data_IF_278629556675
#
_entry.id   IF_278629556675
#
_cell.length_a   1.000
_cell.length_b   1.000
_cell.length_c   1.000
_cell.angle_alpha   90.00
_cell.angle_beta   90.00
_cell.angle_gamma   90.00
#
_symmetry.space_group_name_H-M   'P 1'
#
loop_
_entity.id
_entity.type
_entity.pdbx_description
1 polymer ?
#
# COMPACT_ATOMS: atom_id res chain seq x y z
N UNK A 1 -3.77 20.08 39.58
CA UNK A 1 -3.28 19.41 38.41
C UNK A 1 -3.76 18.12 38.18
N UNK A 2 -4.91 18.05 37.14
CA UNK A 2 -5.31 16.84 36.40
C UNK A 2 -4.18 16.61 35.49
N UNK A 3 -3.97 15.18 35.70
CA UNK A 3 -3.13 14.52 35.00
C UNK A 3 -4.24 13.92 34.02
N UNK A 4 -4.19 14.46 32.98
CA UNK A 4 -5.47 13.56 31.60
C UNK A 4 -4.27 12.95 30.67
N UNK A 5 -4.79 11.22 30.82
CA UNK A 5 -4.50 10.32 30.30
C UNK A 5 -3.63 9.89 29.18
N UNK A 6 -2.56 9.60 29.11
CA UNK A 6 -1.89 9.89 27.56
C UNK A 6 -2.53 8.74 26.76
N UNK A 7 -3.28 10.10 25.39
CA UNK A 7 -4.09 9.41 24.90
C UNK A 7 -3.02 8.53 23.53
N UNK A 8 -1.75 9.12 23.55
CA UNK A 8 -1.14 8.35 22.27
C UNK A 8 -1.05 7.05 21.87
N UNK A 9 -1.20 6.27 22.65
CA UNK A 9 -1.45 4.66 22.64
C UNK A 9 -2.89 4.22 21.92
N UNK A 10 -3.24 5.22 21.93
CA UNK A 10 -5.27 4.54 21.22
C UNK A 10 -5.30 4.91 19.85
N UNK A 11 -4.52 5.82 19.33
CA UNK A 11 -4.70 6.05 17.47
C UNK A 11 -3.97 5.04 17.12
N UNK A 12 -2.76 4.23 17.16
CA UNK A 12 -2.52 3.38 16.46
C UNK A 12 -3.18 1.93 16.47
N UNK A 13 -3.90 1.66 17.80
CA UNK A 13 -4.91 0.50 18.03
C UNK A 13 -6.11 0.71 17.24
N UNK A 14 -6.57 2.07 16.28
CA UNK A 14 -7.71 1.75 16.11
C UNK A 14 -7.29 1.58 14.74
N UNK A 15 -5.97 2.05 13.97
CA UNK A 15 -5.73 2.11 12.40
C UNK A 15 -5.70 0.47 12.07
N UNK A 16 -4.90 0.19 13.28
CA UNK A 16 -4.45 -1.43 13.29
C UNK A 16 -6.06 -2.30 13.75
N UNK A 17 -7.01 -2.07 14.25
CA UNK A 17 -7.81 -2.75 14.32
C UNK A 17 -9.07 -2.51 13.10
N UNK A 18 -9.12 -0.93 12.69
CA UNK A 18 -10.22 -0.98 11.30
C UNK A 18 -9.46 -1.94 10.00
N UNK A 19 -7.65 -1.93 9.90
CA UNK A 19 -7.05 -2.92 8.78
C UNK A 19 -7.40 -4.44 9.27
N UNK A 20 -7.22 -4.72 10.56
CA UNK A 20 -7.72 -6.34 10.92
C UNK A 20 -9.39 -6.73 10.48
N UNK A 21 -10.22 -5.60 10.54
CA UNK A 21 -11.34 -5.85 10.38
C UNK A 21 -11.45 -5.78 8.29
N UNK A 22 -10.98 -5.73 7.44
CA UNK A 22 -10.56 -5.53 5.96
C UNK A 22 -9.76 -6.50 5.54
N UNK A 23 -9.96 -7.70 5.51
CA UNK A 23 -8.59 -8.90 5.01
C UNK A 23 -7.96 -8.48 3.38
N UNK A 24 -6.80 -8.16 3.81
CA UNK A 24 -5.90 -7.73 2.71
C UNK A 24 -5.81 -6.16 2.49
N UNK A 25 -6.10 -5.58 3.53
CA UNK A 25 -6.29 -3.76 3.80
C UNK A 25 -5.30 -4.14 4.78
N UNK A 26 -4.20 -2.71 4.72
CA UNK A 26 -3.49 -2.24 5.28
C UNK A 26 -3.78 -0.86 6.37
N UNK A 27 -3.39 -0.44 7.47
CA UNK A 27 -3.24 0.87 8.21
C UNK A 27 -2.04 1.14 8.75
N UNK A 28 -1.27 2.24 8.17
CA UNK A 28 0.20 1.73 8.82
C UNK A 28 0.00 3.71 9.31
N UNK A 29 0.87 3.68 10.78
CA UNK A 29 0.98 4.71 11.16
C UNK A 29 2.69 4.75 11.07
N UNK A 30 3.27 5.72 10.17
CA UNK A 30 4.39 5.43 9.69
C UNK A 30 5.76 6.79 10.25
N UNK A 31 5.12 7.70 10.84
CA UNK A 31 5.69 8.88 11.33
C UNK A 31 5.22 9.02 12.32
N UNK A 32 5.39 9.77 13.86
CA UNK A 32 5.08 10.24 14.75
C UNK A 32 5.66 11.45 15.30
N UNK A 33 5.47 12.53 15.68
CA UNK A 33 6.12 13.41 15.64
C UNK A 33 5.03 14.14 16.81
N UNK A 34 5.91 14.27 18.44
CA UNK A 34 5.24 14.50 19.46
C UNK A 34 6.03 16.39 19.82
N UNK A 35 5.53 17.12 20.57
CA UNK A 35 5.90 18.13 20.57
C UNK A 35 5.34 18.44 22.32
N UNK A 36 6.28 19.38 23.17
CA UNK A 36 7.93 19.41 23.10
C UNK A 36 8.58 18.48 23.00
N UNK A 37 8.15 17.12 22.93
CA UNK A 37 8.96 15.56 23.38
C UNK A 37 9.99 15.32 24.94
N UNK A 38 9.57 16.28 25.85
CA UNK A 38 10.17 16.52 27.05
C UNK A 38 9.58 15.59 27.90
N UNK A 39 10.67 14.98 28.48
CA UNK A 39 9.78 13.28 29.43
C UNK A 39 9.23 13.93 30.64
N UNK A 40 9.78 15.58 30.97
CA UNK A 40 8.52 15.96 32.13
C UNK A 40 7.73 17.28 31.74
N UNK A 41 7.09 17.31 30.58
CA UNK A 41 6.55 18.03 29.59
C UNK A 41 5.12 17.42 29.27
N UNK A 42 3.81 17.46 29.20
CA UNK A 42 2.77 17.33 28.55
C UNK A 42 2.90 17.64 27.55
N UNK A 43 2.61 16.95 26.52
CA UNK A 43 2.50 16.95 24.99
C UNK A 43 1.68 18.21 24.78
N UNK A 44 2.09 19.51 23.87
CA UNK A 44 0.74 20.21 23.51
C UNK A 44 0.34 20.26 22.37
N UNK A 45 1.43 18.86 21.39
CA UNK A 45 0.78 18.89 19.81
C UNK A 45 1.65 17.19 19.26
N UNK A 46 0.34 17.08 19.05
CA UNK A 46 0.77 15.12 18.18
C UNK A 46 0.85 15.29 16.62
N UNK A 47 2.08 15.10 15.68
CA UNK A 47 1.43 15.40 14.16
C UNK A 47 1.84 13.71 13.82
N UNK A 48 0.73 12.85 13.34
CA UNK A 48 1.14 11.63 12.71
C UNK A 48 0.65 11.41 10.99
N UNK A 49 1.33 10.37 10.65
CA UNK A 49 1.02 10.16 9.25
C UNK A 49 0.05 8.93 9.60
N UNK A 50 -0.78 8.38 8.60
CA UNK A 50 -1.82 7.49 8.46
C UNK A 50 -1.60 7.39 6.79
N UNK A 51 -1.25 5.90 6.58
CA UNK A 51 -1.21 5.14 5.40
C UNK A 51 -2.31 4.02 5.46
N UNK A 52 -3.50 4.26 4.52
CA UNK A 52 -4.50 3.42 4.23
C UNK A 52 -4.57 3.03 2.90
N UNK A 53 -4.67 1.97 2.92
CA UNK A 53 -4.58 1.09 1.47
C UNK A 53 -5.19 -0.55 1.58
N UNK A 54 -6.51 -0.50 0.84
CA UNK A 54 -7.41 -1.83 0.25
C UNK A 54 -7.35 -1.95 -1.56
N UNK A 55 -7.77 -3.32 -1.39
CA UNK A 55 -7.82 -3.38 -3.10
C UNK A 55 -9.47 -2.90 -3.38
N UNK A 56 -10.27 -2.73 -2.44
CA UNK A 56 -11.84 -2.08 -2.56
C UNK A 56 -11.99 -0.63 -1.48
N UNK A 57 -12.44 0.34 -2.78
CA UNK A 57 -12.68 1.40 -2.19
C UNK A 57 -13.62 1.24 -1.30
N UNK A 58 -14.68 0.78 -0.81
CA UNK A 58 -15.49 0.57 -0.18
C UNK A 58 -15.16 0.25 1.75
N UNK A 59 -13.80 -0.63 1.21
CA UNK A 59 -13.20 -0.62 2.60
C UNK A 59 -12.11 0.40 2.91
N UNK A 60 -11.98 1.41 1.79
CA UNK A 60 -11.18 2.04 2.38
C UNK A 60 -12.07 2.92 3.29
N UNK A 61 -12.90 3.24 2.25
CA UNK A 61 -14.44 4.49 3.08
C UNK A 61 -14.87 3.70 4.38
N UNK A 62 -14.70 2.17 5.07
CA UNK A 62 -15.08 2.09 5.61
C UNK A 62 -13.91 2.16 7.40
N UNK A 63 -12.35 1.64 6.41
CA UNK A 63 -11.29 2.23 7.59
C UNK A 63 -11.22 3.95 7.98
N UNK A 64 -11.33 4.66 7.46
CA UNK A 64 -11.73 6.10 7.50
C UNK A 64 -13.07 6.13 8.43
N UNK A 65 -13.97 5.41 8.18
CA UNK A 65 -15.05 6.22 9.10
C UNK A 65 -14.80 5.46 10.16
N UNK A 66 -13.91 4.33 10.49
CA UNK A 66 -13.76 3.79 12.25
C UNK A 66 -12.90 4.62 12.51
N UNK A 67 -11.70 4.86 11.82
CA UNK A 67 -10.61 5.76 12.51
C UNK A 67 -10.73 6.84 12.75
N UNK A 68 -11.86 8.16 12.17
CA UNK A 68 -12.26 8.96 12.39
C UNK A 68 -13.53 9.05 13.52
N UNK A 69 -14.10 8.40 13.54
CA UNK A 69 -14.82 7.96 14.61
C UNK A 69 -14.56 7.82 15.79
N UNK A 70 -13.27 7.31 16.14
CA UNK A 70 -12.52 6.86 17.05
C UNK A 70 -11.31 7.86 17.64
N UNK A 71 -11.01 8.45 16.58
CA UNK A 71 -10.24 10.07 16.41
C UNK A 71 -10.79 11.18 17.52
N UNK A 72 -12.29 11.10 16.84
CA UNK A 72 -13.28 11.86 17.32
C UNK A 72 -14.05 11.53 18.83
N UNK A 73 -13.96 10.36 19.12
CA UNK A 73 -14.29 10.10 20.55
C UNK A 73 -12.70 10.15 21.67
N UNK A 74 -11.84 9.97 20.84
CA UNK A 74 -10.26 9.89 22.06
C UNK A 74 -10.40 11.45 22.26
N UNK A 75 -10.29 12.21 20.66
CA UNK A 75 -10.19 13.82 21.11
C UNK A 75 -11.13 14.57 21.95
N UNK A 76 -12.47 14.20 22.29
CA UNK A 76 -13.41 14.42 23.34
C UNK A 76 -12.93 14.48 24.38
N UNK A 77 -12.63 12.93 24.81
CA UNK A 77 -12.72 12.77 25.71
C UNK A 77 -11.10 13.31 26.58
N UNK A 78 -10.48 13.34 25.80
CA UNK A 78 -9.01 13.61 26.14
C UNK A 78 -9.04 15.69 26.41
N UNK A 79 -10.60 15.95 25.91
CA UNK A 79 -10.27 17.00 25.72
C UNK A 79 -9.43 18.53 24.72
N UNK A 80 -8.97 17.35 23.59
CA UNK A 80 -7.98 18.17 22.72
C UNK A 80 -9.29 18.55 21.41
N UNK A 81 -8.44 19.20 20.40
CA UNK A 81 -9.12 19.40 19.23
C UNK A 81 -8.06 18.63 18.06
N UNK A 82 -8.53 18.10 16.60
CA UNK A 82 -7.35 17.41 15.77
C UNK A 82 -8.02 17.97 14.72
N UNK A 83 -7.43 17.83 13.91
CA UNK A 83 -7.52 18.61 12.14
C UNK A 83 -6.78 17.09 11.49
N UNK A 84 -7.32 16.63 10.24
CA UNK A 84 -7.19 16.10 9.53
C UNK A 84 -6.52 16.66 8.20
N UNK A 85 -5.29 16.44 7.30
CA UNK A 85 -5.53 16.88 5.74
C UNK A 85 -4.49 15.43 5.02
N UNK A 86 -5.46 15.35 4.01
CA UNK A 86 -5.36 14.33 3.15
C UNK A 86 -4.36 14.86 2.15
N UNK A 87 -3.27 13.70 2.30
CA UNK A 87 -2.10 14.39 1.47
C UNK A 87 -1.80 13.65 0.36
N UNK A 88 -2.23 12.19 0.27
CA UNK A 88 -2.55 11.45 -1.25
C UNK A 88 -3.32 10.92 -1.31
N UNK A 89 -4.32 11.05 -2.32
CA UNK A 89 -5.48 10.34 -2.42
C UNK A 89 -5.71 9.40 -3.68
N UNK A 90 -5.19 8.07 -4.00
CA UNK A 90 -4.53 7.50 -4.81
C UNK A 90 -5.68 6.05 -4.77
N UNK A 91 -6.86 6.19 -6.22
CA UNK A 91 -7.64 5.10 -6.10
C UNK A 91 -7.34 3.59 -7.08
N UNK A 92 -7.90 2.61 -6.57
CA UNK A 92 -7.08 1.00 -7.29
C UNK A 92 -7.04 1.20 -8.88
N UNK A 93 -5.64 1.00 -9.07
CA UNK A 93 -5.37 0.74 -10.79
C UNK A 93 -5.73 -0.28 -11.09
N UNK A 94 -6.32 -0.82 -11.90
CA UNK A 94 -6.57 -2.09 -12.82
C UNK A 94 -5.17 -2.23 -14.13
N UNK A 95 -4.47 -3.33 -14.21
CA UNK A 95 -3.94 -3.79 -14.92
C UNK A 95 -5.09 -4.14 -16.43
N UNK A 96 -4.52 -4.20 -17.84
CA UNK A 96 -4.94 -4.04 -18.99
C UNK A 96 -5.04 -6.01 -19.26
N UNK A 97 -6.45 -6.32 -18.82
CA UNK A 97 -6.69 -7.64 -19.19
C UNK A 97 -5.95 -8.51 -20.39
N UNK A 98 -5.84 -8.22 -21.75
CA UNK A 98 -5.58 -8.18 -22.70
C UNK A 98 -3.70 -8.71 -22.16
N UNK A 99 -3.25 -7.39 -22.02
CA UNK A 99 -1.63 -7.45 -21.67
C UNK A 99 -0.93 -8.24 -21.06
N UNK A 100 -2.11 -8.65 -19.53
CA UNK A 100 -1.97 -9.76 -18.62
C UNK A 100 -2.01 -11.17 -19.17
N UNK A 101 -3.30 -11.39 -20.20
CA UNK A 101 -3.24 -12.24 -20.64
C UNK A 101 -1.97 -12.62 -21.66
N UNK A 102 -1.26 -11.63 -22.43
CA UNK A 102 0.02 -12.25 -22.99
C UNK A 102 1.10 -12.68 -22.13
N UNK A 103 0.80 -12.02 -20.82
CA UNK A 103 2.05 -12.29 -20.01
C UNK A 103 1.95 -13.50 -19.14
N UNK A 104 0.21 -14.11 -19.02
CA UNK A 104 0.44 -15.46 -18.71
C UNK A 104 0.82 -16.42 -19.83
N UNK A 105 0.50 -16.53 -20.87
CA UNK A 105 0.81 -17.39 -22.33
C UNK A 105 1.84 -17.11 -22.60
N UNK A 106 3.01 -16.15 -22.67
CA UNK A 106 4.53 -16.25 -22.73
C UNK A 106 4.45 -16.52 -21.38
N UNK A 107 4.36 -16.93 -19.95
CA UNK A 107 4.70 -18.02 -19.00
C UNK A 107 5.08 -18.81 -19.23
N UNK A 108 3.63 -19.48 -19.59
CA UNK A 108 2.89 -20.72 -19.79
C UNK A 108 3.86 -21.45 -20.62
N UNK A 109 4.39 -20.73 -21.92
CA UNK A 109 5.14 -21.38 -23.20
C UNK A 109 6.50 -21.71 -22.58
N UNK A 110 6.96 -20.79 -21.64
CA UNK A 110 8.11 -21.07 -21.02
C UNK A 110 8.61 -21.89 -20.03
N UNK A 111 7.53 -22.48 -19.76
CA UNK A 111 7.79 -23.29 -18.96
C UNK A 111 7.26 -22.42 -17.42
N UNK A 112 7.41 -21.17 -17.08
CA UNK A 112 7.89 -20.35 -16.26
C UNK A 112 6.52 -20.54 -15.01
N UNK A 113 6.76 -21.11 -13.68
CA UNK A 113 5.80 -20.91 -12.71
C UNK A 113 5.47 -19.31 -12.25
N UNK A 114 4.44 -19.10 -11.95
CA UNK A 114 3.93 -17.92 -12.53
C UNK A 114 2.18 -17.91 -11.25
N UNK A 115 1.83 -16.74 -10.48
CA UNK A 115 0.25 -16.49 -10.22
C UNK A 115 -0.10 -15.23 -9.74
N UNK A 116 -1.57 -15.43 -10.66
CA UNK A 116 -1.96 -13.07 -10.15
C UNK A 116 -1.65 -12.55 -8.57
N UNK A 117 -1.02 -11.70 -8.65
CA UNK A 117 -1.03 -10.91 -7.63
C UNK A 117 -1.41 -9.37 -7.90
N UNK A 118 -1.88 -9.23 -6.61
CA UNK A 118 -1.95 -7.29 -6.89
C UNK A 118 -0.49 -6.36 -6.43
N UNK A 119 -0.28 -5.38 -6.52
CA UNK A 119 0.79 -4.92 -6.38
C UNK A 119 0.57 -3.90 -5.12
N UNK A 120 1.32 -4.31 -3.86
CA UNK A 120 0.94 -3.29 -2.77
C UNK A 120 1.57 -2.38 -2.63
N UNK A 121 2.79 -2.05 -3.79
CA UNK A 121 2.94 -0.93 -3.45
C UNK A 121 3.06 -0.26 -5.07
N UNK A 122 3.23 1.41 -4.71
CA UNK A 122 3.19 2.39 -6.05
C UNK A 122 3.98 2.15 -6.77
N UNK A 123 3.52 2.20 -7.83
CA UNK A 123 4.40 2.27 -9.21
C UNK A 123 4.54 2.75 -10.06
N UNK A 124 5.02 3.29 -10.81
CA UNK A 124 4.85 4.22 -12.56
C UNK A 124 3.66 3.63 -13.18
N UNK A 125 3.80 2.63 -12.92
CA UNK A 125 2.54 1.67 -14.35
C UNK A 125 1.11 2.18 -13.62
N UNK A 126 1.17 2.60 -12.36
CA UNK A 126 -0.71 3.05 -12.09
C UNK A 126 -0.99 4.52 -12.36
N UNK A 127 -0.55 5.45 -12.52
CA UNK A 127 -0.82 6.43 -13.76
C UNK A 127 -0.56 6.56 -15.22
N UNK A 128 0.34 5.63 -15.33
CA UNK A 128 -0.09 4.87 -16.65
C UNK A 128 -1.36 4.29 -17.22
N UNK A 129 -1.62 3.65 -16.55
CA UNK A 129 -3.10 2.54 -16.69
C UNK A 129 -4.06 3.46 -16.53
N UNK A 130 -4.08 4.76 -16.24
CA UNK A 130 -4.98 5.38 -15.82
C UNK A 130 -4.98 6.16 -17.54
N UNK A 131 -4.31 6.02 -18.60
CA UNK A 131 -4.26 6.82 -19.82
C UNK A 131 -4.01 6.11 -21.21
N UNK A 132 -3.15 4.60 -20.36
CA UNK A 132 -3.08 3.89 -21.81
C UNK A 132 -3.00 2.29 -21.23
N UNK A 133 -3.41 0.82 -22.12
CA UNK A 133 -2.95 -0.25 -21.44
C UNK A 133 -1.34 -0.26 -20.82
N UNK A 134 -2.00 -0.69 -19.54
CA UNK A 134 -0.44 -1.53 -18.99
C UNK A 134 -0.73 -2.57 -18.27
N UNK A 135 0.57 -3.26 -18.24
CA UNK A 135 0.49 -4.40 -17.35
C UNK A 135 1.70 -4.64 -16.56
N UNK A 136 1.88 -5.44 -15.52
CA UNK A 136 3.34 -5.45 -14.60
C UNK A 136 3.80 -6.92 -14.59
N UNK A 137 4.73 -7.20 -14.39
CA UNK A 137 5.74 -8.44 -14.44
C UNK A 137 6.56 -8.57 -13.03
N UNK A 138 6.03 -9.46 -11.95
CA UNK A 138 7.19 -9.27 -11.08
C UNK A 138 8.00 -10.28 -10.55
N UNK A 139 8.84 -10.28 -10.14
CA UNK A 139 10.11 -11.36 -9.78
C UNK A 139 10.50 -11.23 -8.34
N UNK A 140 9.99 -12.73 -7.70
CA UNK A 140 10.58 -12.96 -6.44
C UNK A 140 11.78 -12.08 -5.82
N UNK A 141 11.61 -11.34 -4.72
CA UNK A 141 12.74 -11.02 -4.04
C UNK A 141 12.32 -11.80 -2.55
N UNK A 142 14.36 -12.62 -2.35
CA UNK A 142 14.57 -12.48 -1.12
C UNK A 142 13.18 -12.59 0.64
N UNK A 143 13.08 -13.02 1.12
CA UNK A 143 11.96 -12.98 2.16
C UNK A 143 11.11 -11.92 1.50
N UNK A 144 10.46 -11.49 0.60
CA UNK A 144 9.64 -10.34 0.22
C UNK A 144 10.31 -8.99 0.52
N UNK A 145 11.53 -8.48 0.84
CA UNK A 145 12.24 -7.45 1.35
C UNK A 145 12.52 -6.43 0.07
N UNK A 146 12.36 -4.89 0.16
CA UNK A 146 12.21 -4.40 -0.63
C UNK A 146 12.95 -2.79 0.21
N UNK A 147 13.24 -1.76 0.00
CA UNK A 147 14.16 -0.73 0.27
C UNK A 147 14.94 -1.00 1.34
N UNK A 148 15.98 -1.88 1.39
CA UNK A 148 17.00 -2.50 2.25
C UNK A 148 17.86 -3.06 1.98
N UNK A 149 19.24 -2.91 2.24
CA UNK A 149 20.66 -3.35 1.78
C UNK A 149 20.66 -4.99 1.33
N UNK A 150 19.87 -5.26 1.93
CA UNK A 150 19.61 -6.96 1.63
C UNK A 150 18.80 -7.57 0.89
N UNK A 151 17.87 -6.48 0.09
CA UNK A 151 17.35 -6.64 -0.72
C UNK A 151 18.27 -7.18 -2.19
N UNK A 152 17.08 -9.14 -2.51
CA UNK A 152 18.77 -9.60 -3.39
C UNK A 152 16.73 -10.24 -4.31
N UNK A 153 17.25 -10.73 -5.68
CA UNK A 153 16.53 -11.47 -6.30
C UNK A 153 17.41 -12.26 -7.15
N UNK A 154 16.90 -13.42 -7.02
CA UNK A 154 18.06 -14.65 -7.57
C UNK A 154 18.10 -14.62 -9.34
N UNK A 155 19.00 -14.49 -10.12
CA UNK A 155 19.30 -14.10 -11.31
C UNK A 155 18.18 -15.58 -12.38
N UNK A 156 17.92 -16.38 -11.85
CA UNK A 156 17.28 -17.07 -12.50
C UNK A 156 16.16 -16.88 -12.97
N UNK A 157 15.26 -16.35 -12.02
CA UNK A 157 14.13 -15.47 -11.64
C UNK A 157 14.16 -13.88 -12.37
N UNK A 158 15.11 -13.38 -12.48
CA UNK A 158 15.35 -12.49 -13.58
C UNK A 158 15.33 -12.87 -14.65
N UNK A 159 16.08 -13.67 -14.97
CA UNK A 159 16.46 -14.10 -16.43
C UNK A 159 14.78 -14.98 -16.98
N UNK A 160 14.24 -15.33 -16.38
CA UNK A 160 13.09 -16.24 -16.97
C UNK A 160 11.97 -15.04 -16.93
N UNK A 161 12.13 -13.62 -16.27
CA UNK A 161 10.81 -12.25 -16.35
C UNK A 161 11.47 -11.73 -17.59
N UNK A 162 12.58 -11.69 -17.88
CA UNK A 162 13.41 -11.11 -19.79
C UNK A 162 13.19 -11.84 -20.38
N UNK A 163 13.24 -13.11 -20.37
CA UNK A 163 12.13 -14.21 -21.24
C UNK A 163 10.69 -14.26 -21.52
N UNK A 164 10.20 -14.16 -20.72
CA UNK A 164 9.16 -13.89 -20.29
C UNK A 164 8.32 -12.60 -21.14
N UNK A 165 8.91 -11.15 -21.11
CA UNK A 165 8.11 -10.10 -21.13
C UNK A 165 9.31 -9.50 -22.46
N UNK A 166 10.12 -10.61 -23.18
CA UNK A 166 10.36 -10.40 -24.58
C UNK A 166 9.47 -11.30 -25.54
N UNK A 167 9.32 -12.07 -25.21
CA UNK A 167 8.05 -13.36 -26.08
C UNK A 167 6.43 -12.70 -25.73
N UNK A 168 6.27 -11.70 -24.46
CA UNK A 168 5.01 -11.11 -24.96
C UNK A 168 5.40 -9.75 -25.84
N UNK A 169 6.17 -9.01 -25.84
CA UNK A 169 6.46 -7.91 -26.40
C UNK A 169 5.89 -8.53 -28.07
N UNK A 170 6.75 -9.39 -28.38
CA UNK A 170 6.75 -10.24 -29.65
C UNK A 170 5.06 -10.62 -30.06
N UNK A 171 4.58 -11.31 -28.96
CA UNK A 171 3.38 -11.63 -29.31
C UNK A 171 2.49 -10.18 -29.77
N UNK A 172 2.32 -9.22 -28.83
CA UNK A 172 1.67 -8.14 -29.02
C UNK A 172 1.90 -7.36 -30.44
N UNK A 173 3.35 -6.98 -30.98
CA UNK A 173 3.82 -6.58 -32.03
C UNK A 173 2.92 -7.60 -32.96
N UNK A 174 2.94 -8.75 -33.06
CA UNK A 174 2.36 -9.60 -34.01
C UNK A 174 1.25 -9.32 -34.15
N UNK A 175 -0.12 -9.03 -33.41
CA UNK A 175 -1.37 -8.68 -33.29
C UNK A 175 -1.57 -7.27 -33.86
N UNK A 176 -1.06 -6.90 -33.81
CA UNK A 176 -0.87 -5.55 -34.29
C UNK A 176 -0.64 -5.12 -35.47
N UNK A 177 -0.07 -6.07 -36.06
CA UNK A 177 0.36 -6.06 -37.47
C UNK A 177 -0.33 -7.33 -38.30
#
# INVERSE_FOLDING_TARGET
MCAGKPAGGRGNRAAQKAALACPGAVATVGRLEVQPNAVNIVADKVTLSLDLRSMEIRELEQMEQQIFQALAETAAEAGVSYAIKLSLDSQPGYMDKQLVGYLQASALEQQTAFMRMHSGAGHDALPISARVPAAMLFVPSKGGRSHCLEEWSDCRHLAAAVDVMIDTIMKINKEES
#
